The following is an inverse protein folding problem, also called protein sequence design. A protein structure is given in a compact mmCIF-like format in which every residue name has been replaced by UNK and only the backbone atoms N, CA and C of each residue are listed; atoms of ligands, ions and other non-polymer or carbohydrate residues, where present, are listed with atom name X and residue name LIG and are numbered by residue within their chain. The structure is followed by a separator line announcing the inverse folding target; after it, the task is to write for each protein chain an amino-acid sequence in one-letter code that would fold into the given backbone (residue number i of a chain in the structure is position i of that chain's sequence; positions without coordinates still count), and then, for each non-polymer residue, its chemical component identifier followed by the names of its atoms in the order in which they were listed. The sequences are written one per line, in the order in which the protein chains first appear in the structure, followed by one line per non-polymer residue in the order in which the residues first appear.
data_IF_026811265577
#
_entry.id   IF_026811265577
#
_cell.length_a   1.000
_cell.length_b   1.000
_cell.length_c   1.000
_cell.angle_alpha   90.00
_cell.angle_beta   90.00
_cell.angle_gamma   90.00
#
_symmetry.space_group_name_H-M   'P 1'
#
loop_
_entity.id
_entity.type
_entity.pdbx_description
1 polymer ?
#
# COMPACT_ATOMS: atom_id res chain seq x y z
N UNK A 1 19.95 2.61 63.58
CA UNK A 1 18.80 3.50 62.79
C UNK A 1 18.94 3.34 61.00
N UNK A 2 17.63 2.56 60.77
CA UNK A 2 17.60 2.41 59.23
C UNK A 2 17.44 3.37 58.82
N UNK A 3 17.61 3.34 57.07
CA UNK A 3 17.17 3.49 55.98
C UNK A 3 18.28 3.28 54.86
N UNK A 4 17.23 2.07 54.35
CA UNK A 4 16.79 2.27 52.88
C UNK A 4 17.25 2.42 51.53
N UNK A 5 17.61 1.32 51.47
CA UNK A 5 17.76 1.30 49.69
C UNK A 5 16.32 1.73 49.19
N UNK A 6 16.46 3.00 48.21
CA UNK A 6 15.85 2.92 47.27
C UNK A 6 16.48 2.73 45.35
N UNK A 7 16.37 2.08 44.71
CA UNK A 7 16.41 2.40 43.09
C UNK A 7 15.86 3.06 42.51
N UNK A 8 16.14 4.02 41.79
CA UNK A 8 15.18 4.08 40.44
C UNK A 8 16.38 4.74 39.69
N UNK A 9 15.80 3.95 37.94
CA UNK A 9 14.61 3.50 38.02
C UNK A 9 14.36 3.71 35.57
N UNK A 10 13.86 2.62 35.34
CA UNK A 10 13.42 2.07 33.95
C UNK A 10 13.61 3.87 33.30
N UNK A 11 14.19 4.78 33.21
CA UNK A 11 13.29 5.95 31.96
C UNK A 11 12.56 5.11 31.03
N UNK A 12 11.68 4.29 30.89
CA UNK A 12 10.44 4.80 29.42
C UNK A 12 10.47 5.85 29.10
N UNK A 13 11.26 6.76 28.45
CA UNK A 13 10.84 7.91 27.80
C UNK A 13 10.34 7.35 27.04
N UNK A 14 8.96 7.89 27.07
CA UNK A 14 8.05 8.54 25.72
C UNK A 14 8.39 9.44 25.29
N UNK A 15 9.83 9.62 24.65
CA UNK A 15 10.10 10.21 23.69
C UNK A 15 9.31 10.03 22.32
N UNK A 16 8.76 11.18 22.23
CA UNK A 16 8.01 11.09 20.21
C UNK A 16 9.62 10.51 19.53
N UNK A 17 9.27 9.41 19.06
CA UNK A 17 10.55 8.61 18.35
C UNK A 17 10.38 9.35 16.74
N UNK A 18 11.01 10.66 16.48
CA UNK A 18 11.19 10.82 15.19
C UNK A 18 11.91 9.89 14.44
N UNK A 19 11.65 9.09 12.94
CA UNK A 19 12.38 8.31 12.46
C UNK A 19 13.76 9.07 12.24
N UNK A 20 14.97 8.60 12.90
CA UNK A 20 16.22 9.37 12.27
C UNK A 20 16.42 9.32 10.89
N UNK A 21 16.43 10.49 10.73
CA UNK A 21 17.40 9.92 8.81
C UNK A 21 18.19 9.06 8.46
N UNK A 22 19.21 8.70 9.49
CA UNK A 22 20.26 7.70 9.07
C UNK A 22 18.86 6.24 8.90
N UNK A 23 17.98 6.18 9.43
CA UNK A 23 17.38 5.03 9.48
C UNK A 23 16.33 4.71 8.51
N UNK A 24 16.33 6.32 7.67
CA UNK A 24 15.49 6.29 6.17
C UNK A 24 16.45 5.93 4.91
N UNK A 25 16.85 4.82 4.13
CA UNK A 25 17.40 4.11 3.07
C UNK A 25 16.52 4.50 1.95
N UNK A 26 16.89 5.43 0.91
CA UNK A 26 16.89 5.48 -0.47
C UNK A 26 17.12 4.65 -1.42
N UNK A 27 16.01 3.88 -1.97
CA UNK A 27 16.35 2.89 -2.59
C UNK A 27 16.55 2.87 -4.33
N UNK A 28 15.99 4.04 -4.76
CA UNK A 28 16.21 5.18 -5.95
C UNK A 28 16.23 6.60 -5.87
N UNK A 29 16.92 7.08 -6.91
CA UNK A 29 16.87 8.40 -6.95
C UNK A 29 15.41 9.56 -6.58
N UNK A 30 14.39 8.66 -7.08
CA UNK A 30 13.63 9.15 -7.38
C UNK A 30 11.93 8.64 -6.79
N UNK A 31 12.02 6.92 -6.17
CA UNK A 31 10.80 6.43 -5.35
C UNK A 31 11.39 4.98 -4.72
N UNK A 32 10.72 4.83 -3.74
CA UNK A 32 11.05 3.87 -2.87
C UNK A 32 12.04 4.40 -1.37
N UNK A 33 11.87 4.28 -0.45
CA UNK A 33 12.72 3.80 0.57
C UNK A 33 12.49 2.79 1.65
N UNK A 34 13.41 2.16 1.97
CA UNK A 34 12.62 1.42 3.35
C UNK A 34 13.76 2.00 4.41
N UNK A 35 12.30 1.83 5.82
CA UNK A 35 11.92 2.46 6.61
C UNK A 35 12.92 1.33 7.91
N UNK A 36 13.77 1.49 8.31
CA UNK A 36 14.53 0.75 9.49
C UNK A 36 14.06 1.37 10.79
N UNK A 37 14.77 0.36 11.87
CA UNK A 37 14.21 0.21 13.07
C UNK A 37 12.59 0.49 13.68
N UNK A 38 11.79 0.33 12.66
CA UNK A 38 10.49 0.72 13.09
C UNK A 38 9.65 -1.11 13.01
N UNK A 39 8.91 -0.75 14.04
CA UNK A 39 8.13 -2.07 14.24
C UNK A 39 6.49 -1.57 13.90
N UNK A 40 5.99 -2.00 13.30
CA UNK A 40 4.67 -1.67 12.38
C UNK A 40 3.86 -2.07 13.91
N UNK A 41 2.66 -1.68 14.27
CA UNK A 41 1.64 -1.95 14.88
C UNK A 41 0.39 -0.86 15.24
N UNK A 42 -0.88 -1.19 15.96
CA UNK A 42 -1.56 0.01 15.89
C UNK A 42 -1.09 0.94 17.38
N UNK A 43 -0.58 0.31 17.98
CA UNK A 43 0.67 0.76 19.22
C UNK A 43 1.37 2.63 19.12
N UNK A 44 1.53 2.54 17.52
CA UNK A 44 2.80 3.71 17.53
C UNK A 44 2.60 5.14 17.88
N UNK A 45 3.11 5.41 18.16
CA UNK A 45 2.86 7.14 18.83
C UNK A 45 2.41 8.15 17.35
N UNK A 46 1.54 9.09 17.32
CA UNK A 46 0.95 9.82 16.57
C UNK A 46 2.13 10.49 16.28
N UNK A 47 3.13 11.05 16.41
CA UNK A 47 4.53 11.22 15.82
C UNK A 47 4.74 10.47 14.78
N UNK A 48 5.04 9.14 15.01
CA UNK A 48 5.87 7.90 14.39
C UNK A 48 5.40 8.18 12.86
N UNK A 49 3.36 8.08 13.27
CA UNK A 49 2.54 7.74 12.24
C UNK A 49 2.69 9.16 11.10
N UNK A 50 3.19 10.38 11.81
CA UNK A 50 3.02 11.40 11.18
C UNK A 50 4.42 11.30 9.95
N UNK A 51 5.39 10.76 10.74
CA UNK A 51 6.81 10.72 10.14
C UNK A 51 6.87 9.86 8.96
N UNK A 52 6.38 8.57 9.20
CA UNK A 52 5.64 7.49 8.33
C UNK A 52 4.93 7.92 6.73
N UNK A 53 3.64 8.69 7.13
CA UNK A 53 2.63 9.45 6.12
C UNK A 53 4.05 10.03 5.46
N UNK A 54 4.58 11.57 6.00
CA UNK A 54 5.53 12.60 5.40
C UNK A 54 6.43 11.93 4.68
N UNK A 55 7.12 10.48 5.10
CA UNK A 55 7.93 9.60 4.34
C UNK A 55 7.56 9.11 3.15
N UNK A 56 6.52 7.74 3.30
CA UNK A 56 5.53 7.85 2.32
C UNK A 56 4.88 8.71 1.21
N UNK A 57 4.36 10.06 1.58
CA UNK A 57 4.28 11.17 0.46
C UNK A 57 5.44 11.71 -0.10
N UNK A 58 7.07 11.82 0.60
CA UNK A 58 8.43 12.31 -0.13
C UNK A 58 8.51 11.01 -0.97
N UNK A 59 8.50 9.36 -0.35
CA UNK A 59 9.27 8.59 -1.43
C UNK A 59 8.54 7.70 -1.93
N UNK A 60 7.30 8.12 -2.13
CA UNK A 60 5.87 7.41 -3.20
C UNK A 60 6.06 5.66 -2.75
N UNK A 61 6.58 5.06 -2.45
CA UNK A 61 6.35 3.94 -1.74
C UNK A 61 7.66 3.66 -0.54
N UNK A 62 7.05 2.73 0.69
CA UNK A 62 8.36 2.63 1.21
C UNK A 62 7.73 1.20 1.80
N UNK A 63 8.99 0.63 2.45
CA UNK A 63 9.08 -0.87 3.37
C UNK A 63 9.65 -0.90 4.38
N UNK A 64 9.08 -1.68 4.89
CA UNK A 64 9.27 -2.07 6.00
C UNK A 64 9.94 -3.49 6.43
N UNK A 65 10.94 -3.84 6.61
CA UNK A 65 11.89 -5.33 6.92
C UNK A 65 11.34 -6.17 8.42
N UNK A 66 11.55 -6.87 8.45
CA UNK A 66 11.34 -7.47 9.86
C UNK A 66 10.23 -7.49 10.75
N UNK A 67 8.97 -7.41 10.07
CA UNK A 67 7.21 -7.28 10.66
C UNK A 67 7.13 -8.92 10.09
N UNK A 68 7.74 -10.34 10.97
CA UNK A 68 6.86 -11.34 10.99
C UNK A 68 6.10 -11.31 11.63
N UNK A 69 5.98 -10.20 12.98
CA UNK A 69 4.35 -10.17 14.32
C UNK A 69 3.21 -9.82 13.45
N UNK A 70 3.52 -9.09 11.96
CA UNK A 70 2.20 -8.70 11.76
C UNK A 70 1.15 -9.73 11.58
N UNK A 71 -0.02 -9.78 11.97
CA UNK A 71 -1.04 -10.66 11.20
C UNK A 71 -2.10 -9.64 10.93
N UNK A 72 -3.25 -10.23 10.40
CA UNK A 72 -4.67 -9.06 9.70
C UNK A 72 -4.82 -8.58 10.32
N UNK A 73 -5.32 -9.03 11.94
CA UNK A 73 -5.57 -7.45 12.91
C UNK A 73 -4.51 -6.47 12.70
N UNK A 74 -2.98 -6.77 13.13
CA UNK A 74 -2.08 -5.81 13.59
C UNK A 74 -1.99 -5.30 12.31
N UNK A 75 -1.98 -5.96 11.35
CA UNK A 75 -1.96 -4.86 9.75
C UNK A 75 -3.48 -3.71 9.61
N UNK A 76 -4.52 -4.22 10.15
CA UNK A 76 -5.79 -3.21 9.88
C UNK A 76 -5.23 -2.06 10.73
N UNK A 77 -4.96 -2.38 12.62
CA UNK A 77 -4.47 -1.33 13.41
C UNK A 77 -3.53 -0.88 12.80
N UNK A 78 -2.49 -0.86 12.44
CA UNK A 78 -1.89 -0.02 11.66
C UNK A 78 -2.37 0.98 10.70
N UNK A 79 -3.14 0.03 9.63
CA UNK A 79 -3.29 0.83 8.49
C UNK A 79 -4.80 1.82 9.11
N UNK A 80 -5.45 1.72 9.87
CA UNK A 80 -6.34 2.67 10.68
C UNK A 80 -5.79 3.78 10.78
N UNK A 81 -4.68 3.68 11.26
CA UNK A 81 -3.52 4.71 11.82
C UNK A 81 -3.20 6.00 10.57
N UNK A 82 -3.28 5.89 9.33
CA UNK A 82 -3.01 6.60 7.96
C UNK A 82 -3.93 6.74 7.10
N UNK A 83 -5.50 6.57 7.81
CA UNK A 83 -6.69 6.39 6.94
C UNK A 83 -7.68 5.74 7.30
N UNK A 84 -8.86 5.81 7.08
CA UNK A 84 -9.98 5.21 7.06
C UNK A 84 -9.80 3.77 6.27
N UNK A 85 -10.22 2.56 6.46
CA UNK A 85 -9.93 1.46 5.88
C UNK A 85 -11.32 1.57 4.96
N UNK A 86 -11.10 1.53 3.52
CA UNK A 86 -11.83 1.07 2.32
C UNK A 86 -11.51 -0.30 1.30
N UNK A 87 -12.87 -0.95 1.94
CA UNK A 87 -12.49 -2.59 1.24
C UNK A 87 -13.00 -2.63 -0.30
N UNK A 88 -11.99 -3.38 -0.88
CA UNK A 88 -12.00 -3.68 -2.48
C UNK A 88 -13.02 -3.40 -2.78
N UNK A 89 -13.82 -2.77 -3.59
CA UNK A 89 -15.45 -2.63 -3.73
C UNK A 89 -16.05 -3.83 -4.47
N UNK A 90 -14.99 -4.44 -5.39
CA UNK A 90 -15.47 -6.04 -5.99
C UNK A 90 -15.64 -7.46 -5.22
N UNK A 91 -14.31 -7.44 -4.78
CA UNK A 91 -13.82 -8.28 -4.08
C UNK A 91 -14.49 -8.26 -2.51
N UNK A 92 -14.11 -7.37 -1.83
CA UNK A 92 -14.87 -7.45 -0.63
C UNK A 92 -13.89 -7.99 0.10
N UNK A 93 -13.90 -7.91 1.82
CA UNK A 93 -12.66 -8.03 2.43
C UNK A 93 -13.14 -9.90 2.38
N UNK A 94 -11.67 -10.37 3.68
CA UNK A 94 -11.21 -11.31 3.67
C UNK A 94 -12.32 -11.82 5.22
N UNK A 95 -12.65 -12.78 5.16
CA UNK A 95 -13.84 -13.38 6.05
C UNK A 95 -13.02 -12.80 7.70
N UNK A 96 -14.14 -12.60 8.63
CA UNK A 96 -13.03 -11.78 9.51
C UNK A 96 -12.62 -10.67 9.82
N UNK A 97 -12.56 -9.69 8.69
CA UNK A 97 -11.53 -8.73 8.65
C UNK A 97 -12.67 -7.49 8.27
N UNK A 98 -12.13 -6.26 8.21
CA UNK A 98 -12.35 -5.12 7.62
C UNK A 98 -12.68 -5.07 6.66
N UNK A 99 -10.97 -5.15 5.95
CA UNK A 99 -10.67 -4.39 4.41
C UNK A 99 -9.71 -5.20 3.66
N UNK A 100 -9.30 -6.58 4.22
CA UNK A 100 -8.04 -7.29 3.97
C UNK A 100 -8.54 -7.65 2.95
N UNK A 101 -7.41 -7.76 1.88
CA UNK A 101 -7.47 -8.22 0.38
C UNK A 101 -6.91 -9.65 0.49
N UNK A 102 -6.84 -10.92 -0.21
CA UNK A 102 -6.27 -11.92 0.10
C UNK A 102 -5.15 -12.12 -1.42
N UNK A 103 -4.53 -11.45 -1.29
CA UNK A 103 -3.60 -11.90 -3.24
C UNK A 103 -2.77 -13.21 -3.13
N UNK A 104 -3.79 -14.09 -3.69
CA UNK A 104 -3.29 -15.81 -4.03
C UNK A 104 -2.94 -16.12 -5.45
N UNK A 105 -1.52 -16.04 -5.49
CA UNK A 105 -0.96 -16.37 -7.00
C UNK A 105 -1.25 -17.84 -7.33
N UNK A 106 -1.38 -18.27 -6.49
CA UNK A 106 -1.33 -19.99 -6.50
C UNK A 106 -2.70 -20.53 -6.80
N UNK A 107 -4.11 -19.88 -6.10
CA UNK A 107 -5.39 -20.32 -6.52
C UNK A 107 -6.40 -19.98 -7.55
N UNK A 108 -5.09 -19.20 -8.37
CA UNK A 108 -5.95 -18.57 -9.65
C UNK A 108 -6.29 -16.89 -9.62
N UNK A 109 -6.10 -16.50 -8.41
CA UNK A 109 -6.08 -15.31 -7.76
C UNK A 109 -5.38 -14.31 -9.34
N UNK A 110 -6.32 -12.98 -9.40
CA UNK A 110 -6.31 -12.04 -10.89
C UNK A 110 -4.81 -11.70 -10.35
N UNK A 111 -3.99 -11.73 -11.81
CA UNK A 111 -2.09 -11.31 -11.95
C UNK A 111 -2.86 -9.73 -11.95
N UNK A 112 -2.33 -8.65 -11.11
CA UNK A 112 -2.15 -7.54 -11.67
C UNK A 112 -0.51 -7.16 -12.43
N UNK A 113 -0.45 -7.96 -13.59
CA UNK A 113 0.62 -7.63 -14.76
C UNK A 113 0.54 -6.90 -15.30
N UNK A 114 0.10 -5.69 -15.57
CA UNK A 114 0.46 -4.63 -15.99
C UNK A 114 0.68 -3.39 -15.20
N UNK A 115 0.92 -2.52 -15.60
CA UNK A 115 1.04 -1.03 -14.82
C UNK A 115 -0.29 -0.56 -14.65
N UNK A 116 -0.70 -0.42 -13.15
CA UNK A 116 -2.19 0.52 -12.84
C UNK A 116 -2.26 0.99 -11.58
N UNK A 117 -2.92 2.16 -11.08
CA UNK A 117 -2.97 2.10 -9.33
C UNK A 117 -4.07 1.79 -9.34
N UNK A 118 -4.92 1.44 -7.83
CA UNK A 118 -5.77 0.55 -7.92
C UNK A 118 -6.89 1.65 -7.69
N UNK A 119 -7.83 0.85 -8.09
CA UNK A 119 -9.40 1.42 -7.92
C UNK A 119 -9.83 2.59 -8.17
N UNK A 120 -8.65 3.17 -9.42
CA UNK A 120 -9.28 4.47 -9.68
C UNK A 120 -10.48 5.04 -10.78
N UNK A 121 -11.25 3.56 -10.42
CA UNK A 121 -12.93 4.02 -11.24
C UNK A 121 -14.01 4.35 -10.13
N UNK A 122 -13.68 4.89 -8.69
CA UNK A 122 -14.41 5.02 -7.80
C UNK A 122 -14.05 6.42 -7.29
N UNK A 123 -15.04 7.41 -7.22
CA UNK A 123 -14.69 8.79 -6.80
C UNK A 123 -13.68 9.26 -5.58
N UNK A 124 -13.81 8.14 -4.50
CA UNK A 124 -12.85 8.50 -3.49
C UNK A 124 -12.40 7.16 -3.61
N UNK A 125 -10.92 6.99 -4.66
CA UNK A 125 -10.44 6.10 -4.62
C UNK A 125 -9.07 6.32 -3.19
N UNK A 126 -8.85 4.95 -3.15
CA UNK A 126 -7.26 5.00 -2.33
C UNK A 126 -6.39 5.59 -1.93
N UNK A 127 -6.55 6.31 -1.19
CA UNK A 127 -4.70 6.97 -0.92
C UNK A 127 -3.81 6.61 -0.90
N UNK A 128 -3.66 5.25 -0.14
CA UNK A 128 -2.72 3.74 0.23
C UNK A 128 -3.31 3.26 0.48
N UNK A 129 -1.99 1.99 -0.01
CA UNK A 129 -2.39 0.56 0.13
C UNK A 129 -1.00 0.31 0.94
N UNK A 130 -2.08 -0.88 2.07
CA UNK A 130 -1.09 -1.55 3.17
C UNK A 130 -0.64 -3.03 2.38
N UNK A 131 0.67 -3.36 1.77
CA UNK A 131 0.58 -4.34 1.57
C UNK A 131 1.60 -5.54 2.71
N UNK A 132 1.20 -6.62 2.71
CA UNK A 132 2.55 -7.58 3.81
C UNK A 132 2.22 -8.75 3.00
N UNK A 133 3.91 -9.26 2.71
CA UNK A 133 3.80 -10.53 2.40
C UNK A 133 4.11 -12.05 3.44
N UNK A 134 2.99 -12.25 3.05
CA UNK A 134 2.77 -13.55 3.98
C UNK A 134 3.59 -15.28 3.37
N UNK A 135 3.31 -15.81 1.93
CA UNK A 135 4.15 -16.27 1.26
C UNK A 135 5.20 -15.72 0.18
N UNK A 136 6.07 -15.75 0.10
CA UNK A 136 7.11 -15.15 -0.95
C UNK A 136 7.78 -16.35 -1.86
N UNK A 137 7.83 -16.57 -2.64
CA UNK A 137 8.72 -17.82 -3.50
C UNK A 137 9.99 -17.19 -3.18
N UNK A 138 10.86 -18.08 -3.40
CA UNK A 138 12.27 -18.17 -3.06
C UNK A 138 12.85 -16.83 -4.37
N UNK A 139 12.13 -16.91 -5.35
CA UNK A 139 12.49 -16.31 -6.53
C UNK A 139 11.52 -15.71 -7.30
N UNK A 140 11.58 -14.36 -7.93
CA UNK A 140 10.32 -14.11 -8.45
C UNK A 140 9.35 -13.56 -8.17
N UNK A 141 8.34 -12.41 -8.44
CA UNK A 141 7.23 -12.17 -8.25
C UNK A 141 7.73 -10.65 -7.82
N UNK A 142 8.56 -10.13 -7.83
CA UNK A 142 8.98 -8.41 -7.69
C UNK A 142 7.50 -7.36 -7.73
N UNK A 143 7.54 -6.67 -6.98
CA UNK A 143 6.48 -5.73 -7.69
C UNK A 143 6.99 -4.17 -8.07
N UNK A 144 7.01 -3.92 -9.01
CA UNK A 144 7.54 -2.41 -9.58
C UNK A 144 6.42 -1.52 -9.17
N UNK A 145 7.36 -0.22 -9.06
CA UNK A 145 6.79 1.07 -8.90
C UNK A 145 7.13 2.41 -9.98
N UNK A 146 6.42 3.07 -10.22
CA UNK A 146 6.73 4.35 -10.88
C UNK A 146 6.34 5.84 -10.20
N UNK A 147 7.36 6.65 -10.37
CA UNK A 147 6.67 8.47 -9.71
C UNK A 147 6.20 8.77 -10.85
N UNK A 148 4.54 8.47 -10.69
CA UNK A 148 3.88 9.43 -12.17
C UNK A 148 4.42 10.97 -11.51
N UNK A 149 4.38 11.67 -10.33
CA UNK A 149 4.37 13.00 -10.40
C UNK A 149 6.14 13.32 -10.83
N UNK A 150 6.96 12.51 -10.33
CA UNK A 150 8.23 13.07 -11.27
C UNK A 150 8.13 12.49 -12.82
N UNK A 151 7.38 11.84 -13.80
CA UNK A 151 6.94 11.59 -14.82
C UNK A 151 6.56 12.82 -15.29
N UNK A 152 5.16 13.27 -14.59
CA UNK A 152 4.64 14.44 -14.92
C UNK A 152 5.63 16.28 -15.31
N UNK A 153 6.13 16.46 -13.91
CA UNK A 153 7.30 17.06 -13.59
C UNK A 153 8.47 17.48 -14.98
N UNK A 154 8.53 16.19 -15.55
CA UNK A 154 10.20 16.32 -16.72
C UNK A 154 9.08 16.07 -17.92
N UNK A 155 7.84 16.69 -18.34
CA UNK A 155 6.84 16.64 -19.64
C UNK A 155 7.25 17.65 -19.99
N UNK A 156 7.48 17.64 -21.30
CA UNK A 156 7.81 18.95 -22.24
C UNK A 156 6.69 19.63 -22.00
N UNK A 157 6.82 21.04 -21.76
CA UNK A 157 5.60 22.26 -21.92
C UNK A 157 4.11 22.06 -22.37
N UNK A 158 4.63 21.60 -24.05
CA UNK A 158 3.36 21.50 -24.09
C UNK A 158 2.43 20.29 -24.10
N UNK A 159 3.20 19.44 -23.05
CA UNK A 159 2.46 17.86 -23.00
C UNK A 159 2.32 17.92 -21.53
N UNK A 160 2.51 18.70 -20.92
CA UNK A 160 2.14 19.26 -19.26
C UNK A 160 0.64 20.14 -19.76
N UNK A 161 0.59 21.04 -20.55
CA UNK A 161 -0.83 21.82 -21.19
C UNK A 161 -1.71 20.62 -21.62
N UNK A 162 -1.08 20.00 -22.49
CA UNK A 162 -2.37 18.99 -22.79
C UNK A 162 -2.61 18.01 -21.43
N UNK A 163 -1.79 17.34 -21.09
CA UNK A 163 -2.34 16.78 -19.78
C UNK A 163 -3.15 17.63 -18.73
N UNK A 164 -2.56 19.42 -18.34
CA UNK A 164 -3.49 19.57 -17.46
C UNK A 164 -5.05 19.88 -18.06
N UNK A 165 -5.04 19.88 -19.26
CA UNK A 165 -6.52 20.11 -19.98
C UNK A 165 -7.83 19.52 -20.18
N UNK A 166 -7.08 17.80 -19.73
CA UNK A 166 -7.68 16.50 -20.36
C UNK A 166 -8.38 16.13 -19.24
N UNK A 167 -9.35 15.15 -19.56
CA UNK A 167 -9.84 14.12 -18.67
C UNK A 167 -10.35 13.14 -19.35
N UNK A 168 -10.30 11.96 -18.04
CA UNK A 168 -9.80 10.37 -18.77
C UNK A 168 -10.89 9.75 -17.76
N UNK A 169 -11.65 8.96 -18.79
CA UNK A 169 -12.90 8.49 -17.73
C UNK A 169 -12.10 6.71 -17.42
N UNK A 170 -12.48 6.60 -15.80
CA UNK A 170 -12.19 5.85 -15.23
C UNK A 170 -13.49 4.72 -15.10
N UNK A 171 -13.12 3.30 -15.77
CA UNK A 171 -14.06 2.31 -14.93
C UNK A 171 -13.60 1.15 -15.18
N UNK A 172 -13.89 0.27 -14.51
CA UNK A 172 -14.32 -1.17 -14.19
C UNK A 172 -14.68 -2.21 -15.08
N UNK A 173 -15.27 -1.28 -15.71
CA UNK A 173 -16.22 -2.23 -16.93
C UNK A 173 -14.77 -1.96 -18.33
N UNK A 174 -13.73 -2.87 -17.94
CA UNK A 174 -12.98 -3.72 -19.34
C UNK A 174 -12.06 -2.41 -19.98
N UNK A 175 -11.42 -2.04 -19.61
CA UNK A 175 -10.60 -0.70 -20.67
C UNK A 175 -9.04 -1.48 -20.59
N UNK A 176 -8.32 -2.35 -20.78
CA UNK A 176 -7.21 -2.51 -20.82
C UNK A 176 -7.56 -3.34 -22.58
N UNK A 177 -6.73 -3.21 -23.22
CA UNK A 177 -6.61 -2.98 -24.62
C UNK A 177 -5.45 -4.33 -24.81
N UNK A 178 -5.42 -5.34 -23.45
CA UNK A 178 -4.66 -6.35 -23.80
C UNK A 178 -6.00 -7.58 -23.71
N UNK A 179 -6.28 -8.09 -24.80
CA UNK A 179 -6.64 -9.45 -24.79
C UNK A 179 -6.33 -10.26 -23.79
N UNK A 180 -6.63 -10.85 -23.08
CA UNK A 180 -5.71 -11.74 -22.34
C UNK A 180 -5.94 -13.74 -23.38
N UNK A 181 -4.90 -13.72 -24.36
CA UNK A 181 -5.03 -14.76 -25.15
C UNK A 181 -4.85 -16.19 -24.64
N UNK A 182 -4.32 -16.38 -22.89
CA UNK A 182 -4.07 -17.22 -22.34
C UNK A 182 -4.38 -17.41 -21.37
N UNK A 183 -5.79 -16.38 -20.87
CA UNK A 183 -6.19 -17.15 -19.86
C UNK A 183 -7.42 -18.47 -20.35
N UNK A 184 -7.64 -18.91 -19.41
CA UNK A 184 -8.47 -19.83 -19.23
C UNK A 184 -10.36 -19.74 -19.45
N UNK A 185 -11.06 -20.61 -19.80
CA UNK A 185 -12.75 -20.62 -20.01
C UNK A 185 -12.58 -19.77 -18.26
N UNK A 186 -12.45 -21.22 -17.35
CA UNK A 186 -12.62 -20.60 -15.68
C UNK A 186 -12.04 -19.20 -15.06
N UNK A 187 -11.00 -18.38 -15.14
CA UNK A 187 -10.40 -17.63 -15.07
C UNK A 187 -11.13 -16.57 -15.51
N UNK A 188 -11.94 -16.67 -17.46
CA UNK A 188 -12.18 -15.82 -17.50
C UNK A 188 -13.81 -15.22 -16.62
N UNK A 189 -14.61 -16.63 -16.44
CA UNK A 189 -15.55 -16.46 -15.91
C UNK A 189 -15.90 -15.85 -14.43
N UNK A 190 -14.01 -16.40 -13.82
CA UNK A 190 -14.33 -15.89 -12.39
C UNK A 190 -13.98 -14.28 -12.63
N UNK A 191 -13.37 -13.65 -13.34
CA UNK A 191 -13.14 -12.48 -13.80
C UNK A 191 -14.36 -11.51 -14.15
N UNK A 192 -15.42 -12.31 -15.01
CA UNK A 192 -16.67 -11.29 -15.07
C UNK A 192 -17.43 -11.59 -13.47
N UNK A 193 -17.57 -12.44 -12.83
CA UNK A 193 -18.43 -12.71 -11.79
C UNK A 193 -17.52 -11.90 -10.52
N UNK A 194 -16.95 -11.39 -10.30
CA UNK A 194 -16.24 -10.71 -9.49
C UNK A 194 -15.92 -9.14 -10.01
N UNK A 195 -15.21 -9.40 -10.97
CA UNK A 195 -14.84 -8.04 -11.57
C UNK A 195 -16.10 -6.81 -12.14
N UNK A 196 -16.95 -6.81 -12.64
CA UNK A 196 -17.72 -6.91 -13.53
C UNK A 196 -19.19 -7.23 -13.24
N UNK A 197 -19.56 -7.62 -12.00
CA UNK A 197 -20.93 -7.74 -11.57
C UNK A 197 -21.48 -6.21 -10.91
N UNK A 198 -20.75 -5.15 -10.51
CA UNK A 198 -20.99 -4.52 -10.54
C UNK A 198 -20.28 -3.09 -11.85
N UNK A 199 -20.77 -2.33 -12.13
CA UNK A 199 -20.28 -1.22 -13.71
C UNK A 199 -19.92 0.25 -12.80
N UNK A 200 -19.08 0.39 -12.57
CA UNK A 200 -17.94 1.84 -12.48
C UNK A 200 -17.96 2.48 -13.13
N UNK A 201 -17.95 3.94 -13.01
CA UNK A 201 -17.54 5.07 -13.88
C UNK A 201 -17.45 6.25 -13.35
N UNK A 202 -16.74 6.36 -13.66
CA UNK A 202 -16.17 8.16 -13.23
C UNK A 202 -15.12 9.08 -14.17
#
# INVERSE_FOLDING_TARGET
MRSLIDPPGFWLSSLTKRIPDSDVVPLTSRVGAEIRGVRLGGDLSDAAIAAINQLLLKHKVIFFRGQEHLDDAEQELFARRLGNLVPHPTQGPAAGTASILNLDSGRGGGRADQWHTDVTFVDAYPKFSVLRGVVIPAAGGDTIWSNTHAAYENLPAPLKILADNLWAIHSNAYDYAAVRPRATAEEKKHFEEVFTSTIYET
#
